data_IF_172916210633
#
_entry.id   IF_172916210633
#
_cell.length_a   1.000
_cell.length_b   1.000
_cell.length_c   1.000
_cell.angle_alpha   90.00
_cell.angle_beta   90.00
_cell.angle_gamma   90.00
#
_symmetry.space_group_name_H-M   'P 1'
#
loop_
_entity.id
_entity.type
_entity.pdbx_description
1 polymer ?
#
# COMPACT_ATOMS: atom_id res chain seq x y z
N UNK A 1 -15.26 12.42 27.15
CA UNK A 1 -14.68 12.80 26.84
C UNK A 1 -13.54 11.46 26.46
N UNK A 2 -13.50 11.03 25.48
CA UNK A 2 -12.47 10.00 25.37
C UNK A 2 -11.81 10.24 23.76
N UNK A 3 -10.64 11.05 23.55
CA UNK A 3 -9.93 11.49 22.51
C UNK A 3 -9.01 10.50 22.24
N UNK A 4 -8.89 9.28 21.72
CA UNK A 4 -8.08 9.19 21.16
C UNK A 4 -8.11 8.73 19.86
N UNK A 5 -7.25 10.07 19.22
CA UNK A 5 -7.46 10.48 17.50
C UNK A 5 -6.00 9.07 17.06
N UNK A 6 -6.98 8.14 16.63
CA UNK A 6 -5.88 6.96 15.92
C UNK A 6 -5.41 7.77 14.60
N UNK A 7 -4.36 8.62 15.11
CA UNK A 7 -3.49 8.50 13.45
C UNK A 7 -3.17 6.92 12.84
N UNK A 8 -4.04 6.43 12.34
CA UNK A 8 -4.25 5.29 11.57
C UNK A 8 -3.13 5.32 10.79
N UNK A 9 -1.60 5.15 11.66
CA UNK A 9 -0.60 5.30 10.34
C UNK A 9 -0.30 4.14 9.60
N UNK A 10 -0.44 4.81 7.90
CA UNK A 10 -0.38 3.63 6.88
C UNK A 10 0.27 2.36 7.02
N UNK A 11 0.32 1.61 7.53
CA UNK A 11 1.45 0.86 7.30
C UNK A 11 2.65 1.30 6.54
N UNK A 12 3.77 0.23 7.31
CA UNK A 12 5.02 0.84 6.57
C UNK A 12 5.29 -0.38 4.86
N UNK A 13 5.67 0.28 3.89
CA UNK A 13 5.87 -0.40 3.16
C UNK A 13 7.47 -1.26 3.06
N UNK A 14 7.52 -2.41 2.22
CA UNK A 14 8.43 -3.15 2.54
C UNK A 14 9.67 -2.41 1.48
N UNK A 15 9.12 -1.72 0.72
CA UNK A 15 10.24 -1.19 -0.31
C UNK A 15 10.30 0.05 -0.85
N UNK A 16 10.85 0.66 -1.16
CA UNK A 16 10.53 2.39 -1.28
C UNK A 16 9.56 2.29 -2.50
N UNK A 17 9.57 1.32 -3.79
CA UNK A 17 9.12 0.86 -4.94
C UNK A 17 7.13 1.17 -4.75
N UNK A 18 7.48 0.32 -3.96
CA UNK A 18 5.79 -0.08 -2.85
C UNK A 18 5.56 1.02 -2.40
N UNK A 19 6.22 2.31 -1.63
CA UNK A 19 6.23 3.38 -0.91
C UNK A 19 5.20 4.28 -2.46
N UNK A 20 6.18 4.64 -3.44
CA UNK A 20 6.09 5.59 -4.56
C UNK A 20 5.08 5.12 -5.09
N UNK A 21 4.81 3.61 -5.27
CA UNK A 21 3.32 3.59 -6.13
C UNK A 21 2.06 3.52 -4.95
N UNK A 22 2.26 3.54 -3.79
CA UNK A 22 1.34 4.10 -2.80
C UNK A 22 1.07 5.08 -3.01
N UNK A 23 1.73 5.85 -2.58
CA UNK A 23 1.94 7.50 -2.70
C UNK A 23 1.45 8.12 -3.71
N UNK A 24 1.22 7.26 -5.03
CA UNK A 24 0.90 7.95 -6.65
C UNK A 24 -0.93 7.31 -6.49
N UNK A 25 -0.93 6.13 -6.16
CA UNK A 25 -2.44 5.32 -5.88
C UNK A 25 -2.95 6.03 -4.46
N UNK A 26 -2.67 7.00 -4.27
CA UNK A 26 -3.22 6.91 -2.44
C UNK A 26 -4.67 7.75 -2.77
N UNK A 27 -5.68 7.86 -3.84
CA UNK A 27 -6.80 7.82 -4.25
C UNK A 27 -7.76 6.86 -4.12
N UNK A 28 -6.88 5.18 -4.11
CA UNK A 28 -7.42 4.35 -3.63
C UNK A 28 -6.93 4.15 -1.99
N UNK A 29 -7.37 3.14 -1.85
CA UNK A 29 -7.22 2.59 -0.28
C UNK A 29 -6.52 1.38 -0.11
N UNK A 30 -5.36 1.17 0.90
CA UNK A 30 -4.66 -0.36 0.65
C UNK A 30 -5.59 -2.00 0.60
N UNK A 31 -6.80 -1.51 1.26
CA UNK A 31 -7.68 -2.48 0.85
C UNK A 31 -8.16 -2.53 -0.70
N UNK A 32 -8.02 -1.46 -2.07
CA UNK A 32 -8.65 -1.63 -2.88
C UNK A 32 -7.76 -2.15 -3.79
N UNK A 33 -6.14 -2.03 -3.67
CA UNK A 33 -5.07 -2.26 -3.76
C UNK A 33 -4.34 -3.46 -4.00
N UNK A 34 -4.88 -3.99 -2.21
CA UNK A 34 -4.78 -5.53 -2.40
C UNK A 34 -5.94 -6.44 -3.26
N UNK A 35 -7.30 -5.93 -2.84
CA UNK A 35 -8.47 -6.75 -3.71
C UNK A 35 -7.92 -7.20 -5.15
N UNK A 36 -7.40 -5.57 -6.03
CA UNK A 36 -6.53 -5.60 -7.01
C UNK A 36 -5.14 -6.55 -7.57
N UNK A 37 -4.89 -7.20 -6.20
CA UNK A 37 -2.98 -7.90 -6.17
C UNK A 37 -2.14 -7.07 -6.41
N UNK A 38 -2.26 -5.65 -6.22
CA UNK A 38 -1.02 -4.83 -7.06
C UNK A 38 -0.48 -4.45 -5.81
N UNK A 39 -0.52 -4.67 -4.19
CA UNK A 39 0.44 -4.56 -3.13
C UNK A 39 -0.75 -6.25 -2.25
N UNK A 40 0.10 -5.97 -1.62
CA UNK A 40 0.08 -7.37 -0.18
C UNK A 40 0.08 -6.72 0.90
N UNK A 41 -0.34 -6.80 1.83
CA UNK A 41 -0.39 -6.55 3.28
C UNK A 41 -0.28 -7.74 4.30
N UNK A 42 1.01 -7.77 4.40
CA UNK A 42 1.54 -8.72 5.34
C UNK A 42 0.93 -8.24 6.88
N UNK A 43 -0.12 -9.05 7.78
CA UNK A 43 -0.93 -8.68 8.82
C UNK A 43 0.13 -9.02 10.01
N UNK A 44 0.93 -10.04 10.18
CA UNK A 44 2.05 -10.74 10.96
C UNK A 44 2.99 -9.38 11.24
N UNK A 45 3.49 -8.96 10.20
CA UNK A 45 4.56 -7.87 10.09
C UNK A 45 4.32 -6.95 9.99
N UNK A 46 2.98 -5.84 10.45
CA UNK A 46 2.63 -4.92 9.48
C UNK A 46 2.99 -3.98 8.43
N UNK A 47 3.59 -5.41 7.49
CA UNK A 47 4.12 -4.57 6.23
C UNK A 47 3.82 -5.02 5.02
N UNK A 48 3.34 -3.40 4.07
CA UNK A 48 2.89 -3.74 2.63
C UNK A 48 4.10 -4.14 1.51
N UNK A 49 3.88 -5.34 1.53
CA UNK A 49 4.48 -6.13 -0.07
C UNK A 49 4.12 -5.74 -1.68
N UNK A 50 5.33 -6.06 -2.36
CA UNK A 50 4.52 -6.19 -3.86
C UNK A 50 3.50 -7.22 -4.08
N UNK A 51 2.27 -6.58 -4.50
CA UNK A 51 1.01 -8.08 -4.89
C UNK A 51 1.61 -8.39 -6.47
N UNK A 52 1.19 -9.73 -6.46
CA UNK A 52 1.03 -9.93 -8.10
C UNK A 52 1.24 -9.44 -9.25
N UNK A 53 0.55 -8.11 -9.12
CA UNK A 53 -0.14 -7.15 -10.14
C UNK A 53 0.83 -5.51 -10.02
N UNK A 54 1.83 -6.00 -9.02
CA UNK A 54 2.98 -5.01 -8.80
C UNK A 54 3.31 -4.29 -9.89
N UNK A 55 4.30 -4.99 -10.54
CA UNK A 55 4.97 -4.89 -11.85
C UNK A 55 3.97 -4.68 -13.04
N UNK A 56 3.18 -4.89 -13.26
CA UNK A 56 2.33 -4.02 -14.17
C UNK A 56 1.70 -2.72 -14.04
N UNK A 57 1.16 -2.60 -12.80
CA UNK A 57 1.06 -1.43 -12.28
C UNK A 57 2.79 -0.28 -11.63
N UNK A 58 3.51 -0.69 -11.69
CA UNK A 58 4.71 -0.04 -11.75
C UNK A 58 5.56 0.31 -13.48
N UNK A 59 5.17 -0.31 -14.20
CA UNK A 59 5.43 0.28 -15.53
C UNK A 59 4.63 1.24 -15.75
N UNK A 60 3.35 0.81 -15.64
CA UNK A 60 2.47 1.71 -16.08
C UNK A 60 2.90 3.35 -15.47
N UNK A 61 3.41 3.35 -14.54
CA UNK A 61 3.99 4.30 -13.20
C UNK A 61 5.01 5.10 -14.10
N UNK A 62 6.07 4.48 -14.82
CA UNK A 62 7.15 4.75 -15.24
C UNK A 62 7.03 5.50 -16.37
N UNK A 63 5.78 5.48 -17.37
CA UNK A 63 5.71 6.05 -18.87
C UNK A 63 5.24 7.38 -18.04
#
# INVERSE_FOLDING_TARGET
>A
MFLTTWFQSSPPSATEKVAKLRLHLRHRSLQELEQRNIVEYDGDDDLVKEGLRFREKWEDFQE
#
